data_IF_377621369863
#
_entry.id   IF_377621369863
#
_cell.length_a   1.000
_cell.length_b   1.000
_cell.length_c   1.000
_cell.angle_alpha   90.00
_cell.angle_beta   90.00
_cell.angle_gamma   90.00
#
_symmetry.space_group_name_H-M   'P 1'
#
loop_
_entity.id
_entity.type
_entity.pdbx_description
1 polymer ?
#
# COMPACT_ATOMS: atom_id res chain seq x y z
N UNK A 1 12.65 33.08 -10.35
CA UNK A 1 13.39 32.20 -9.92
C UNK A 1 14.48 31.66 -11.15
N UNK A 2 15.69 32.05 -10.90
CA UNK A 2 17.17 31.73 -11.38
C UNK A 2 17.47 30.17 -11.44
N UNK A 3 17.53 30.17 -12.80
CA UNK A 3 17.73 28.65 -13.26
C UNK A 3 18.83 28.09 -12.68
N UNK A 4 19.53 28.56 -11.72
CA UNK A 4 20.89 27.66 -10.50
C UNK A 4 20.30 27.02 -9.85
N UNK A 5 18.77 27.12 -9.51
CA UNK A 5 18.14 26.49 -8.42
C UNK A 5 17.71 25.43 -8.39
N UNK A 6 17.55 24.39 -10.40
CA UNK A 6 16.81 23.67 -10.23
C UNK A 6 18.59 22.34 -9.88
N UNK A 7 19.42 22.80 -10.27
CA UNK A 7 21.05 21.78 -10.18
C UNK A 7 21.04 21.54 -8.99
N UNK A 8 20.98 22.02 -7.40
CA UNK A 8 21.11 21.99 -6.10
C UNK A 8 20.39 20.77 -5.94
N UNK A 9 18.97 20.13 -6.43
CA UNK A 9 18.21 19.17 -5.35
C UNK A 9 18.78 17.59 -5.94
N UNK A 10 19.71 17.36 -6.17
CA UNK A 10 20.30 15.70 -5.90
C UNK A 10 19.69 14.61 -5.02
N UNK A 11 18.41 14.77 -4.56
CA UNK A 11 17.68 14.75 -2.95
C UNK A 11 17.37 12.84 -3.38
N UNK A 12 17.63 12.18 -2.03
CA UNK A 12 17.23 11.03 -2.22
C UNK A 12 15.90 10.50 -3.22
N UNK A 13 14.80 11.36 -2.87
CA UNK A 13 13.82 10.99 -4.23
C UNK A 13 14.10 10.90 -5.26
N UNK A 14 14.70 11.72 -6.08
CA UNK A 14 15.26 11.81 -7.39
C UNK A 14 16.19 10.34 -7.62
N UNK A 15 16.81 10.67 -6.75
CA UNK A 15 17.65 8.83 -6.96
C UNK A 15 16.61 7.60 -6.97
N UNK A 16 15.68 7.64 -6.18
CA UNK A 16 15.10 7.01 -6.55
C UNK A 16 13.92 6.57 -7.86
N UNK A 17 13.58 8.06 -7.80
CA UNK A 17 13.04 7.92 -9.19
C UNK A 17 13.20 7.57 -9.86
N UNK A 18 14.76 8.13 -10.51
CA UNK A 18 15.66 7.93 -11.33
C UNK A 18 16.09 5.77 -11.55
N UNK A 19 15.91 5.61 -10.17
CA UNK A 19 16.29 3.76 -10.22
C UNK A 19 15.39 3.47 -10.63
N UNK A 20 13.89 3.76 -10.19
CA UNK A 20 12.98 2.53 -10.62
C UNK A 20 12.34 2.81 -11.89
N UNK A 21 12.79 4.00 -12.40
CA UNK A 21 12.41 3.86 -13.97
C UNK A 21 13.04 3.92 -14.44
N UNK A 22 14.63 3.56 -14.76
CA UNK A 22 15.71 2.74 -15.15
C UNK A 22 15.38 1.52 -14.70
N UNK A 23 15.47 0.43 -13.76
CA UNK A 23 14.83 -0.85 -13.45
C UNK A 23 13.62 -1.02 -14.11
N UNK A 24 12.95 -0.51 -14.77
CA UNK A 24 11.92 -1.11 -15.72
C UNK A 24 12.19 -0.72 -16.97
N UNK A 25 13.01 -0.23 -17.44
CA UNK A 25 13.41 -0.37 -18.76
C UNK A 25 14.75 -1.12 -18.95
N UNK A 26 15.85 -1.20 -17.69
CA UNK A 26 16.61 -2.33 -17.77
C UNK A 26 15.87 -3.81 -18.27
N UNK A 27 14.46 -3.75 -17.23
CA UNK A 27 13.46 -5.12 -17.59
C UNK A 27 12.94 -4.83 -19.14
N UNK A 28 13.53 -4.19 -20.00
CA UNK A 28 12.76 -4.17 -21.35
C UNK A 28 10.93 -4.04 -22.08
N UNK A 29 10.73 -3.02 -20.56
CA UNK A 29 9.48 -2.25 -20.15
C UNK A 29 9.47 -1.12 -21.30
N UNK A 30 8.55 -0.83 -22.31
CA UNK A 30 8.34 0.13 -23.41
C UNK A 30 8.29 1.92 -22.50
N UNK A 31 8.64 2.78 -23.33
CA UNK A 31 8.34 3.89 -22.31
C UNK A 31 6.84 4.23 -21.95
N UNK A 32 5.71 3.39 -22.52
CA UNK A 32 4.74 4.14 -22.14
C UNK A 32 4.38 2.51 -20.43
N UNK A 33 4.72 1.62 -20.94
CA UNK A 33 4.59 0.73 -19.89
C UNK A 33 5.16 1.07 -18.65
N UNK A 34 6.27 1.70 -18.94
CA UNK A 34 7.00 2.38 -17.74
C UNK A 34 6.73 3.35 -17.23
N UNK A 35 5.95 4.20 -17.99
CA UNK A 35 5.30 5.56 -16.88
C UNK A 35 4.07 4.92 -16.17
N UNK A 36 3.43 4.03 -16.54
CA UNK A 36 2.08 3.78 -15.68
C UNK A 36 2.70 2.73 -14.55
N UNK A 37 3.83 1.86 -15.18
CA UNK A 37 4.42 0.95 -13.74
C UNK A 37 4.89 1.59 -13.03
N UNK A 38 5.91 3.12 -13.06
CA UNK A 38 6.49 3.57 -12.18
C UNK A 38 5.38 4.27 -11.01
N UNK A 39 4.03 4.69 -11.70
CA UNK A 39 2.98 5.32 -10.72
C UNK A 39 2.33 4.24 -9.86
N UNK A 40 2.21 3.14 -10.66
CA UNK A 40 1.31 2.22 -9.62
C UNK A 40 2.01 1.69 -8.46
N UNK A 41 4.18 1.01 -8.85
CA UNK A 41 4.63 1.06 -7.54
C UNK A 41 4.96 2.26 -6.87
N UNK A 42 5.07 3.26 -7.21
CA UNK A 42 5.12 4.43 -6.44
C UNK A 42 3.90 4.78 -5.30
N UNK A 43 2.76 4.61 -5.88
CA UNK A 43 1.29 4.84 -5.26
C UNK A 43 1.14 3.42 -4.13
N UNK A 44 1.82 2.40 -4.68
CA UNK A 44 1.02 1.26 -3.92
C UNK A 44 1.94 1.88 -2.55
N UNK A 45 3.63 1.66 -2.78
CA UNK A 45 4.55 2.06 -1.52
C UNK A 45 3.76 3.14 -0.39
N UNK A 46 4.09 4.52 -1.01
CA UNK A 46 3.52 5.69 -0.68
C UNK A 46 1.99 5.39 0.23
N UNK A 47 1.09 4.94 -0.64
CA UNK A 47 -0.45 4.87 -0.27
C UNK A 47 0.06 3.48 1.19
N UNK A 48 0.25 2.64 0.93
CA UNK A 48 0.75 1.32 2.11
C UNK A 48 1.25 2.24 2.90
N UNK A 49 2.17 3.02 3.08
CA UNK A 49 3.04 3.44 4.10
C UNK A 49 1.86 4.23 5.25
N UNK A 50 1.54 5.26 4.04
CA UNK A 50 0.21 6.22 5.01
C UNK A 50 -1.10 5.75 5.59
N UNK A 51 -1.34 4.08 5.01
CA UNK A 51 -2.46 3.22 5.62
C UNK A 51 -1.92 2.68 6.72
N UNK A 52 -0.68 2.03 6.68
CA UNK A 52 -0.17 1.42 7.87
C UNK A 52 0.22 2.73 8.57
N UNK A 53 0.45 3.70 8.85
CA UNK A 53 0.83 5.18 10.14
C UNK A 53 -0.88 5.16 10.18
N UNK A 54 -1.80 5.30 9.22
CA UNK A 54 -3.03 5.52 9.80
C UNK A 54 -3.49 4.52 10.82
N UNK A 55 -2.76 2.67 10.76
CA UNK A 55 -3.53 2.14 11.22
C UNK A 55 -2.67 1.96 12.68
N UNK A 56 -1.76 2.41 12.83
CA UNK A 56 -0.51 2.29 14.06
C UNK A 56 -0.97 3.53 15.00
N UNK A 57 -1.64 4.53 13.85
CA UNK A 57 -1.76 5.68 15.30
C UNK A 57 -3.34 4.91 15.74
N UNK A 58 -4.19 4.66 14.88
CA UNK A 58 -5.50 4.24 15.41
C UNK A 58 -5.46 3.06 16.77
N UNK A 59 -4.31 2.22 16.71
CA UNK A 59 -4.17 1.20 17.68
C UNK A 59 -3.60 1.60 18.80
N UNK A 60 -3.00 2.99 18.94
CA UNK A 60 -2.29 3.47 20.19
C UNK A 60 -3.05 4.15 20.86
N UNK A 61 -4.39 4.45 20.32
CA UNK A 61 -5.23 5.21 20.56
C UNK A 61 -6.27 4.85 21.25
N UNK A 62 -6.49 3.60 20.58
CA UNK A 62 -7.28 2.41 21.15
C UNK A 62 -7.48 1.81 22.61
N UNK A 63 -6.12 1.89 22.90
CA UNK A 63 -5.45 1.20 24.20
C UNK A 63 -5.39 -0.39 24.46
N UNK A 64 -4.55 -0.28 25.35
CA UNK A 64 -4.29 -1.85 25.63
C UNK A 64 -4.95 -3.23 25.30
N UNK A 65 -3.72 -3.87 24.45
CA UNK A 65 -4.19 -5.19 23.84
C UNK A 65 -5.27 -6.11 24.57
N UNK A 66 -5.59 -6.05 25.68
CA UNK A 66 -6.37 -7.02 26.44
C UNK A 66 -8.26 -6.29 26.49
N UNK A 67 -8.38 -5.17 25.93
CA UNK A 67 -9.38 -4.31 25.62
C UNK A 67 -9.75 -4.44 24.36
N UNK A 68 -9.17 -4.48 23.54
CA UNK A 68 -8.90 -4.31 21.76
C UNK A 68 -10.03 -5.43 21.11
N UNK A 69 -9.51 -6.69 21.78
CA UNK A 69 -10.37 -8.08 20.98
C UNK A 69 -11.86 -8.34 21.41
N UNK A 70 -11.90 -7.66 23.19
CA UNK A 70 -13.62 -7.74 23.46
C UNK A 70 -14.22 -6.59 22.77
N UNK A 71 -13.43 -4.89 22.58
CA UNK A 71 -14.13 -4.38 21.85
C UNK A 71 -14.19 -4.64 20.56
N UNK A 72 -13.35 -5.13 19.56
CA UNK A 72 -13.28 -5.73 18.50
C UNK A 72 -14.55 -6.67 18.28
N UNK A 73 -14.98 -7.47 19.03
CA UNK A 73 -15.82 -8.59 19.36
C UNK A 73 -17.60 -7.85 19.29
N UNK A 74 -17.53 -7.36 20.23
CA UNK A 74 -18.89 -6.16 20.54
C UNK A 74 -19.05 -5.05 19.06
N UNK A 75 -18.07 -4.54 18.73
CA UNK A 75 -17.72 -3.92 17.50
C UNK A 75 -18.59 -4.73 15.58
N UNK A 76 -18.31 -6.11 15.69
CA UNK A 76 -18.54 -6.92 14.78
C UNK A 76 -19.97 -7.11 15.42
N UNK A 77 -20.62 -7.32 16.24
CA UNK A 77 -22.04 -7.41 16.42
C UNK A 77 -22.75 -6.24 16.03
N UNK A 78 -22.43 -5.27 16.59
CA UNK A 78 -23.26 -3.91 16.40
C UNK A 78 -23.34 -3.85 14.90
N UNK A 79 -22.52 -3.90 14.37
CA UNK A 79 -22.05 -3.54 12.84
C UNK A 79 -23.07 -4.50 12.21
N UNK A 80 -23.04 -6.02 12.58
CA UNK A 80 -24.13 -6.81 11.72
C UNK A 80 -25.65 -6.53 12.58
N UNK A 81 -25.97 -6.11 13.87
CA UNK A 81 -26.87 -5.74 13.57
C UNK A 81 -27.49 -4.19 12.90
N UNK A 82 -26.91 -3.33 12.65
CA UNK A 82 -26.98 -2.56 12.12
C UNK A 82 -26.91 -2.72 10.63
N UNK A 83 -26.75 -4.10 9.71
CA UNK A 83 -26.58 -4.73 8.77
C UNK A 83 -25.45 -4.28 7.83
N UNK A 84 -24.29 -3.68 8.80
CA UNK A 84 -23.27 -3.77 7.87
C UNK A 84 -22.40 -5.61 8.09
N UNK A 85 -23.05 -6.31 7.13
CA UNK A 85 -22.85 -7.66 7.66
C UNK A 85 -21.09 -7.84 6.81
N UNK A 86 -20.46 -7.29 5.56
CA UNK A 86 -19.37 -8.00 5.61
C UNK A 86 -18.24 -6.78 6.31
N UNK A 87 -18.70 -5.44 6.94
CA UNK A 87 -17.65 -4.95 7.92
C UNK A 87 -17.64 -5.94 8.82
N UNK A 88 -18.61 -6.37 9.91
CA UNK A 88 -18.77 -7.06 10.95
C UNK A 88 -17.81 -8.74 10.30
N UNK A 89 -18.15 -9.38 9.07
CA UNK A 89 -17.14 -10.25 8.43
C UNK A 89 -15.43 -9.83 8.55
N UNK A 90 -15.46 -8.67 8.22
CA UNK A 90 -14.26 -8.15 7.76
C UNK A 90 -13.09 -7.82 9.21
N UNK A 91 -13.96 -7.01 10.30
CA UNK A 91 -13.74 -7.13 11.95
C UNK A 91 -12.97 -8.31 12.11
N UNK A 92 -13.74 -8.91 12.59
CA UNK A 92 -13.91 -11.06 12.23
C UNK A 92 -12.64 -11.69 12.19
N UNK A 93 -12.25 -11.42 10.87
CA UNK A 93 -11.01 -11.97 10.07
C UNK A 93 -9.29 -11.10 10.90
N UNK A 94 -9.53 -9.55 10.54
CA UNK A 94 -8.63 -9.49 12.00
C UNK A 94 -8.23 -9.93 13.04
N UNK A 95 -9.67 -10.08 13.51
CA UNK A 95 -9.56 -10.69 15.31
C UNK A 95 -9.27 -12.05 15.11
N UNK A 96 -9.25 -12.87 13.95
CA UNK A 96 -8.89 -14.29 13.96
C UNK A 96 -7.63 -14.65 13.30
N UNK A 97 -6.73 -13.54 13.49
CA UNK A 97 -5.27 -12.51 12.95
C UNK A 97 -5.10 -12.86 11.25
N UNK A 98 -6.03 -12.48 10.63
CA UNK A 98 -5.97 -12.62 9.55
C UNK A 98 -5.14 -11.53 8.85
N UNK A 99 -4.19 -10.99 7.94
CA UNK A 99 -3.70 -9.84 7.14
C UNK A 99 -2.84 -9.34 8.40
N UNK A 100 -1.51 -9.06 8.90
CA UNK A 100 -0.23 -8.63 9.12
C UNK A 100 -0.25 -7.25 8.27
N UNK A 101 0.44 -6.30 8.18
CA UNK A 101 1.35 -5.31 7.51
C UNK A 101 1.61 -5.82 6.27
N UNK A 102 2.81 -6.28 6.89
CA UNK A 102 3.85 -6.74 5.81
C UNK A 102 3.36 -7.95 4.67
N UNK A 103 2.25 -8.64 5.30
CA UNK A 103 1.23 -9.80 4.25
C UNK A 103 0.73 -9.16 3.05
N UNK A 104 0.02 -7.30 3.64
CA UNK A 104 -0.77 -7.00 2.80
C UNK A 104 -0.74 -5.98 1.92
N UNK A 105 1.18 -5.66 2.27
CA UNK A 105 1.85 -5.01 1.42
C UNK A 105 2.65 -5.72 0.11
N UNK A 106 3.06 -7.51 0.62
CA UNK A 106 3.20 -7.85 -0.47
C UNK A 106 2.03 -8.69 -1.21
N UNK A 107 0.77 -8.63 -1.05
CA UNK A 107 -0.46 -9.30 -1.94
C UNK A 107 -0.69 -8.24 -2.71
N UNK A 108 -0.92 -7.13 -2.17
CA UNK A 108 -0.81 -5.91 -3.52
C UNK A 108 0.28 -5.42 -4.11
N UNK A 109 1.91 -5.66 -4.00
CA UNK A 109 2.74 -5.74 -4.77
C UNK A 109 2.82 -6.75 -5.85
N UNK A 110 2.70 -7.86 -5.18
CA UNK A 110 1.91 -8.89 -6.26
C UNK A 110 1.19 -8.77 -6.95
N UNK A 111 0.21 -8.46 -6.92
CA UNK A 111 -0.70 -8.07 -7.79
C UNK A 111 -0.24 -7.21 -8.79
N UNK A 112 0.30 -5.99 -8.48
CA UNK A 112 0.93 -4.92 -9.38
C UNK A 112 2.02 -5.71 -10.10
N UNK A 113 2.98 -6.60 -9.60
CA UNK A 113 4.14 -7.41 -10.54
C UNK A 113 3.57 -8.16 -11.22
N UNK A 114 2.63 -9.17 -11.11
CA UNK A 114 1.81 -9.78 -12.35
C UNK A 114 1.04 -9.22 -13.23
N UNK A 115 0.19 -7.94 -12.69
CA UNK A 115 -0.56 -7.23 -14.28
C UNK A 115 0.64 -6.84 -15.05
N UNK A 116 1.99 -6.09 -14.62
CA UNK A 116 3.14 -5.66 -15.18
C UNK A 116 3.63 -6.87 -16.26
N UNK A 117 3.94 -7.70 -15.99
CA UNK A 117 4.79 -8.71 -15.94
C UNK A 117 3.64 -9.39 -17.57
N UNK A 118 2.32 -9.84 -17.03
CA UNK A 118 0.90 -9.98 -18.38
C UNK A 118 1.12 -8.48 -19.40
N UNK A 119 1.16 -7.61 -19.04
CA UNK A 119 0.86 -6.75 -19.79
C UNK A 119 2.71 -6.31 -20.60
N UNK A 120 4.22 -6.56 -20.28
CA UNK A 120 5.06 -6.88 -21.41
C UNK A 120 4.19 -8.23 -22.38
N UNK A 121 3.69 -9.04 -22.25
CA UNK A 121 3.82 -9.70 -23.30
C UNK A 121 3.33 -9.32 -24.45
N UNK A 122 2.18 -8.35 -24.73
CA UNK A 122 1.14 -7.56 -25.91
C UNK A 122 1.92 -6.09 -26.64
N UNK A 123 3.00 -6.41 -26.60
CA UNK A 123 4.06 -5.45 -27.62
C UNK A 123 4.16 -6.51 -28.67
#
# INVERSE_FOLDING_TARGET
MSPSSVLTVRTPRLKYMEWLLRRLREADFSAEQTYHAYHALDSHILGFTLWQLGHSAGADTIAGARDFADFAAAFAQELRADGYAYLAEHAEQHMAGAGGGEQEFEFGLDLILDGLKRGRGTG
#
